data_IF_624175571054
#
_entry.id   IF_624175571054
#
_cell.length_a   1.000
_cell.length_b   1.000
_cell.length_c   1.000
_cell.angle_alpha   90.00
_cell.angle_beta   90.00
_cell.angle_gamma   90.00
#
_symmetry.space_group_name_H-M   'P 1'
#
loop_
_entity.id
_entity.type
_entity.pdbx_description
1 polymer ?
#
# COMPACT_ATOMS: atom_id res chain seq x y z
N UNK A 1 23.86 12.72 -0.47
CA UNK A 1 22.27 12.28 0.11
C UNK A 1 21.84 11.11 -0.90
N UNK A 2 22.13 9.63 -0.07
CA UNK A 2 21.58 8.73 -0.72
C UNK A 2 20.53 8.60 -0.61
N UNK A 3 20.08 8.67 -2.32
CA UNK A 3 18.76 8.32 -2.38
C UNK A 3 18.17 7.06 -2.91
N UNK A 4 17.77 6.35 -2.77
CA UNK A 4 16.95 4.63 -3.02
C UNK A 4 15.77 5.01 -4.02
N UNK A 5 16.33 3.64 -5.05
CA UNK A 5 14.55 3.51 -5.82
C UNK A 5 14.08 2.56 -5.71
N UNK A 6 12.92 1.94 -5.53
CA UNK A 6 11.68 0.85 -5.33
C UNK A 6 10.97 1.14 -6.57
N UNK A 7 10.82 -0.41 -6.55
CA UNK A 7 9.26 -0.81 -7.53
C UNK A 7 8.76 -1.70 -7.31
N UNK A 8 7.99 -2.08 -7.55
CA UNK A 8 6.56 -2.66 -6.89
C UNK A 8 5.34 -3.67 -8.30
N UNK A 9 4.99 -4.23 -8.33
CA UNK A 9 3.97 -4.55 -9.65
C UNK A 9 3.01 -5.52 -8.69
N UNK A 10 1.94 -5.49 -9.12
CA UNK A 10 1.13 -6.74 -8.51
C UNK A 10 -0.60 -6.99 -9.34
N UNK A 11 -1.35 -8.35 -9.40
CA UNK A 11 -2.17 -8.03 -9.90
C UNK A 11 -3.61 -7.93 -9.53
N UNK A 12 -4.52 -6.94 -9.93
CA UNK A 12 -5.40 -6.49 -9.47
C UNK A 12 -6.35 -7.34 -8.68
N UNK A 13 -6.39 -8.37 -9.60
CA UNK A 13 -7.57 -9.62 -9.17
C UNK A 13 -7.12 -10.27 -8.33
N UNK A 14 -5.96 -10.03 -7.45
CA UNK A 14 -5.51 -10.74 -6.02
C UNK A 14 -5.89 -9.81 -5.00
N UNK A 15 -6.53 -8.38 -5.21
CA UNK A 15 -7.14 -7.49 -4.25
C UNK A 15 -9.05 -7.78 -4.39
N UNK A 16 -9.45 -8.69 -5.60
CA UNK A 16 -10.78 -8.40 -5.68
C UNK A 16 -11.12 -9.74 -4.46
N UNK A 17 -10.06 -10.68 -4.43
CA UNK A 17 -10.55 -11.50 -3.55
C UNK A 17 -10.67 -10.77 -2.12
N UNK A 18 -9.75 -10.11 -1.69
CA UNK A 18 -9.28 -9.61 -0.31
C UNK A 18 -10.14 -8.23 -0.04
N UNK A 19 -11.17 -7.77 -1.02
CA UNK A 19 -11.47 -6.51 -0.77
C UNK A 19 -12.56 -6.23 -0.06
N UNK A 20 -13.33 -7.47 0.56
CA UNK A 20 -14.33 -7.22 1.77
C UNK A 20 -13.96 -7.76 2.96
N UNK A 21 -12.59 -7.80 3.16
CA UNK A 21 -12.12 -8.83 4.35
C UNK A 21 -11.26 -6.91 4.82
N UNK A 22 -12.22 -6.42 5.48
CA UNK A 22 -11.38 -4.92 6.11
C UNK A 22 -10.31 -5.26 7.47
N UNK A 23 -10.43 -6.47 8.25
CA UNK A 23 -8.99 -6.58 9.35
C UNK A 23 -8.39 -7.12 8.75
N UNK A 24 -8.09 -7.61 7.54
CA UNK A 24 -6.76 -8.25 6.61
C UNK A 24 -6.19 -6.91 5.77
N UNK A 25 -7.17 -5.88 5.17
CA UNK A 25 -6.73 -4.74 4.47
C UNK A 25 -6.31 -3.77 5.50
N UNK A 26 -6.54 -3.78 7.40
CA UNK A 26 -6.52 -3.22 8.09
C UNK A 26 -4.59 -3.40 8.63
N UNK A 27 -4.64 -4.47 8.08
CA UNK A 27 -2.97 -4.59 8.26
C UNK A 27 -1.89 -3.65 7.50
N UNK A 28 -2.45 -3.27 6.21
CA UNK A 28 -1.50 -2.45 5.40
C UNK A 28 -1.98 -1.03 5.02
N UNK A 29 -3.65 -1.11 4.84
CA UNK A 29 -4.11 0.66 5.54
C UNK A 29 -4.77 1.06 6.20
N UNK A 30 -4.10 2.29 6.46
CA UNK A 30 -4.77 3.01 7.91
C UNK A 30 -6.29 3.31 7.66
N UNK A 31 -6.97 3.79 8.22
CA UNK A 31 -8.25 4.20 8.55
C UNK A 31 -8.91 4.98 7.54
N UNK A 32 -7.95 5.96 7.27
CA UNK A 32 -8.48 6.86 6.00
C UNK A 32 -8.05 6.99 5.16
N UNK A 33 -6.63 5.86 4.85
CA UNK A 33 -6.72 4.96 2.95
C UNK A 33 -7.84 3.88 2.89
N UNK A 34 -8.39 3.44 4.04
CA UNK A 34 -9.40 2.50 4.26
C UNK A 34 -10.53 3.04 3.40
N UNK A 35 -11.04 4.66 4.43
CA UNK A 35 -12.11 5.30 4.31
C UNK A 35 -12.16 6.09 2.33
N UNK A 36 -10.81 6.57 1.75
CA UNK A 36 -10.48 7.01 0.89
C UNK A 36 -11.28 5.31 -0.08
N UNK A 37 -10.72 4.06 0.08
CA UNK A 37 -10.80 3.33 -0.91
C UNK A 37 -12.40 3.07 -1.27
N UNK A 38 -12.57 2.42 0.08
CA UNK A 38 -14.53 2.44 -0.34
C UNK A 38 -14.98 3.37 -0.33
N UNK A 39 -14.70 4.70 -0.85
CA UNK A 39 -15.46 6.28 -1.27
C UNK A 39 -15.67 5.88 -3.16
N UNK A 40 -15.12 4.94 -3.71
CA UNK A 40 -15.29 5.17 -4.58
C UNK A 40 -15.97 4.02 -5.27
N UNK A 41 -16.53 4.33 -6.85
CA UNK A 41 -17.01 2.95 -7.18
C UNK A 41 -16.98 1.75 -6.97
N UNK A 42 -15.52 1.81 -7.45
CA UNK A 42 -14.58 0.74 -7.49
C UNK A 42 -13.59 0.68 -6.22
N UNK A 43 -13.35 -0.06 -5.11
CA UNK A 43 -12.10 0.25 -4.10
C UNK A 43 -11.47 -0.97 -4.66
N UNK A 44 -11.41 -1.89 -5.72
CA UNK A 44 -10.29 -2.64 -5.91
C UNK A 44 -8.80 -2.01 -6.11
N UNK A 45 -8.93 -1.12 -7.01
CA UNK A 45 -7.66 -0.47 -7.52
C UNK A 45 -6.98 0.31 -6.31
N UNK A 46 -8.00 1.13 -5.66
CA UNK A 46 -7.27 1.78 -4.92
C UNK A 46 -6.74 1.08 -3.80
N UNK A 47 -7.53 0.09 -3.45
CA UNK A 47 -6.54 -0.99 -2.54
C UNK A 47 -5.14 -1.57 -2.86
N UNK A 48 -5.36 -1.94 -4.17
CA UNK A 48 -4.10 -2.28 -4.66
C UNK A 48 -2.91 -1.16 -5.03
N UNK A 49 -3.19 -0.22 -5.43
CA UNK A 49 -2.38 0.88 -5.53
C UNK A 49 -1.45 1.16 -4.23
N UNK A 50 -2.26 0.99 -3.21
CA UNK A 50 -1.58 1.29 -1.91
C UNK A 50 -0.82 0.48 -1.28
N UNK A 51 -0.94 -0.87 -1.65
CA UNK A 51 -0.44 -1.65 -1.15
C UNK A 51 0.99 -2.20 -2.14
N UNK A 52 0.92 -1.50 -3.43
CA UNK A 52 2.57 -1.68 -4.12
C UNK A 52 3.00 -0.36 -4.23
N UNK A 53 2.10 0.47 -3.76
CA UNK A 53 3.35 2.38 -3.66
C UNK A 53 3.85 2.23 -1.85
N UNK A 54 2.93 1.10 -1.28
CA UNK A 54 3.62 1.21 -0.01
C UNK A 54 5.42 0.26 0.35
N UNK A 55 5.25 -0.90 -1.03
CA UNK A 55 6.24 -1.92 -1.02
C UNK A 55 7.26 -1.23 -1.93
N UNK A 56 6.82 -0.59 -3.05
CA UNK A 56 7.54 0.41 -3.80
C UNK A 56 8.72 1.52 -2.99
N UNK A 57 7.70 2.08 -2.02
CA UNK A 57 8.67 2.81 -0.89
C UNK A 57 9.96 2.43 0.37
N UNK A 58 9.23 1.35 0.78
CA UNK A 58 9.73 0.32 1.46
C UNK A 58 10.90 -0.32 1.19
N UNK A 59 10.96 -0.66 -0.12
CA UNK A 59 11.97 -0.77 -0.87
C UNK A 59 12.78 0.01 -1.40
N UNK A 60 12.43 1.08 -1.61
CA UNK A 60 13.93 2.67 -1.91
C UNK A 60 14.23 2.57 -0.68
N UNK A 61 13.48 2.45 0.41
CA UNK A 61 13.82 3.03 2.07
C UNK A 61 15.24 1.61 2.16
N UNK A 62 15.00 0.42 1.94
CA UNK A 62 15.97 -0.69 2.37
C UNK A 62 17.06 -0.40 1.59
N UNK A 63 17.14 0.24 0.26
CA UNK A 63 17.63 -0.01 -0.39
C UNK A 63 19.32 0.78 -0.21
N UNK A 64 18.81 1.89 0.99
CA UNK A 64 19.95 3.16 1.48
C UNK A 64 19.95 2.70 2.72
N UNK A 65 19.85 1.14 3.36
CA UNK A 65 20.18 1.39 4.80
C UNK A 65 19.13 1.72 5.60
N UNK A 66 17.79 2.32 5.37
CA UNK A 66 16.68 2.46 6.31
C UNK A 66 16.24 1.13 6.32
N UNK A 67 16.38 0.23 7.65
CA UNK A 67 15.33 -0.88 7.80
C UNK A 67 13.97 -0.53 8.89
N UNK A 68 13.45 -1.43 9.23
CA UNK A 68 12.18 -1.73 10.32
C UNK A 68 11.21 -0.46 9.53
N UNK A 69 10.69 -0.35 8.61
CA UNK A 69 10.01 0.45 7.81
C UNK A 69 8.70 -0.63 7.57
N UNK A 70 7.58 -0.38 8.01
CA UNK A 70 6.32 -0.96 7.49
C UNK A 70 5.18 -0.79 6.61
N UNK A 71 4.14 -1.03 6.47
CA UNK A 71 3.20 -0.91 5.65
C UNK A 71 2.38 0.20 6.25
N UNK A 72 2.35 0.26 7.99
CA UNK A 72 1.96 1.39 8.46
C UNK A 72 2.73 2.94 8.80
N UNK A 73 3.44 2.19 8.09
CA UNK A 73 4.62 3.88 8.70
C UNK A 73 4.14 4.55 7.23
N UNK A 74 3.89 3.63 6.16
CA UNK A 74 3.75 5.05 4.98
C UNK A 74 2.39 4.71 4.55
N UNK A 75 1.90 6.45 4.42
CA UNK A 75 0.61 6.84 4.04
C UNK A 75 0.24 7.19 2.88
N UNK A 76 -0.41 6.94 1.84
CA UNK A 76 -1.04 8.11 0.56
C UNK A 76 -1.90 8.40 0.60
N UNK A 77 -1.93 9.54 0.49
CA UNK A 77 -2.63 10.53 0.29
C UNK A 77 -3.14 11.17 -1.03
N UNK A 78 -4.35 11.62 -1.32
CA UNK A 78 -4.66 11.85 -2.57
C UNK A 78 -5.83 13.27 -2.43
#
# INVERSE_FOLDING_TARGET
MNIGIGVDIDDISRFEEIKGNKPFLMKFLSTQELKYCYSKTDPTPHIAVRFVGKEAVIKALYNIGICDVFFKDVHILN
#
